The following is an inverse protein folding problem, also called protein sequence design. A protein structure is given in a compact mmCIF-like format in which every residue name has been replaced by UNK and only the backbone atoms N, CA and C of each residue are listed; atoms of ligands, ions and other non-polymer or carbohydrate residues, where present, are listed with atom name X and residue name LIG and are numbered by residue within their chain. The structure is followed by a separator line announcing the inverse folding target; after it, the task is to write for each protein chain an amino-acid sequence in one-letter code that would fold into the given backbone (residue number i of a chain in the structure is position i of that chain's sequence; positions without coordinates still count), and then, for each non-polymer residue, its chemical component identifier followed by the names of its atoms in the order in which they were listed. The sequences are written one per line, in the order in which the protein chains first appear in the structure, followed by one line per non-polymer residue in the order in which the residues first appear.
data_IF_756640935227
#
_entry.id   IF_756640935227
#
_cell.length_a   1.000
_cell.length_b   1.000
_cell.length_c   1.000
_cell.angle_alpha   90.00
_cell.angle_beta   90.00
_cell.angle_gamma   90.00
#
_symmetry.space_group_name_H-M   'P 1'
#
loop_
_entity.id
_entity.type
_entity.pdbx_description
1 polymer ?
#
# COMPACT_ATOMS: atom_id res chain seq x y z
N UNK A 1 -55.10 -10.41 10.29
CA UNK A 1 -53.93 -10.54 11.08
C UNK A 1 -53.12 -12.06 10.09
N UNK A 2 -52.53 -11.85 9.57
CA UNK A 2 -51.45 -11.24 9.19
C UNK A 2 -50.86 -10.73 7.77
N UNK A 3 -50.55 -9.41 7.78
CA UNK A 3 -50.21 -8.81 6.48
C UNK A 3 -48.69 -9.26 6.16
N UNK A 4 -48.41 -9.38 5.09
CA UNK A 4 -47.22 -9.78 4.77
C UNK A 4 -46.09 -9.04 4.28
N UNK A 5 -45.30 -8.44 4.81
CA UNK A 5 -44.47 -7.15 4.77
C UNK A 5 -43.22 -7.87 4.35
N UNK A 6 -42.50 -8.01 3.17
CA UNK A 6 -41.74 -8.58 2.59
C UNK A 6 -40.58 -7.83 3.30
N UNK A 7 -39.07 -9.01 2.78
CA UNK A 7 -38.10 -8.36 2.74
C UNK A 7 -37.30 -8.98 1.64
N UNK A 8 -36.89 -8.42 0.36
CA UNK A 8 -36.17 -9.33 -0.71
C UNK A 8 -34.56 -8.92 -0.45
N UNK A 9 -33.77 -9.90 0.02
CA UNK A 9 -32.74 -10.35 0.67
C UNK A 9 -31.56 -9.79 -1.25
N UNK A 10 -31.62 -8.44 -0.81
CA UNK A 10 -30.36 -7.67 -2.04
C UNK A 10 -29.27 -8.11 -1.34
N UNK A 11 -28.67 -8.93 -1.69
CA UNK A 11 -27.27 -9.74 -1.42
C UNK A 11 -26.44 -8.53 -1.44
N UNK A 12 -26.18 -7.14 -0.90
CA UNK A 12 -25.21 -6.21 -0.52
C UNK A 12 -24.13 -6.64 0.54
N UNK A 13 -23.28 -7.29 0.05
CA UNK A 13 -22.18 -7.60 1.11
C UNK A 13 -22.04 -6.37 1.84
N UNK A 14 -21.94 -6.14 2.74
CA UNK A 14 -21.51 -5.54 3.85
C UNK A 14 -20.05 -4.95 3.78
N UNK A 15 -19.09 -4.38 2.80
CA UNK A 15 -17.81 -4.39 3.41
C UNK A 15 -17.87 -3.46 4.15
N UNK A 16 -16.90 -4.45 5.30
CA UNK A 16 -16.84 -3.43 6.78
C UNK A 16 -15.78 -3.15 5.89
N UNK A 17 -14.94 -1.94 6.32
CA UNK A 17 -13.23 -1.12 6.49
C UNK A 17 -12.41 -1.92 7.06
N UNK A 18 -11.95 -2.93 7.48
CA UNK A 18 -11.75 -3.97 8.19
C UNK A 18 -10.19 -3.93 7.79
N UNK A 19 -9.12 -3.55 8.66
CA UNK A 19 -7.83 -3.62 8.80
C UNK A 19 -7.51 -5.28 8.93
N UNK A 20 -7.28 -6.23 8.23
CA UNK A 20 -6.88 -7.94 8.34
C UNK A 20 -5.58 -7.97 8.67
N UNK A 21 -4.24 -7.30 8.65
CA UNK A 21 -3.18 -7.05 8.48
C UNK A 21 -1.96 -5.97 8.06
N UNK A 22 -1.63 -6.07 9.22
CA UNK A 22 -0.39 -5.04 9.38
C UNK A 22 0.98 -5.64 9.30
N UNK A 23 1.69 -4.75 8.52
CA UNK A 23 3.33 -5.25 8.59
C UNK A 23 4.18 -3.91 8.44
N UNK A 24 5.58 -3.77 8.81
CA UNK A 24 6.26 -3.01 9.03
C UNK A 24 7.62 -3.55 8.08
N UNK A 25 7.76 -2.90 7.50
CA UNK A 25 9.11 -3.31 6.62
C UNK A 25 10.31 -1.91 6.11
N UNK A 26 11.94 -2.41 5.96
CA UNK A 26 12.44 -1.69 5.98
C UNK A 26 12.53 -0.87 4.52
N UNK A 27 12.69 0.28 4.22
CA UNK A 27 12.49 0.74 2.93
C UNK A 27 14.01 1.29 2.09
N UNK A 28 15.29 0.34 2.44
CA UNK A 28 16.28 0.62 1.96
C UNK A 28 16.56 -0.43 0.83
N UNK A 29 17.28 0.01 -0.23
CA UNK A 29 17.40 -0.30 -1.75
C UNK A 29 18.47 -1.83 -1.51
N UNK A 30 19.58 -1.83 -1.05
CA UNK A 30 20.00 -3.39 -0.76
C UNK A 30 19.29 -4.29 -0.94
N UNK A 31 18.21 -5.20 0.00
CA UNK A 31 17.73 -5.79 -0.30
C UNK A 31 16.97 -6.23 -1.67
N UNK A 32 16.86 -5.24 -1.93
CA UNK A 32 16.32 -5.58 -3.67
C UNK A 32 17.61 -5.19 -5.35
N UNK A 33 18.54 -4.53 -4.61
CA UNK A 33 19.50 -4.15 -5.70
C UNK A 33 20.66 -5.35 -5.68
N UNK A 34 20.83 -5.73 -4.21
CA UNK A 34 22.40 -5.83 -4.47
C UNK A 34 22.46 -6.82 -3.00
N UNK A 35 21.26 -8.23 -2.78
CA UNK A 35 21.24 -8.77 -1.50
C UNK A 35 22.10 -9.80 -1.18
N UNK A 36 22.78 -9.72 -2.59
CA UNK A 36 23.85 -11.09 -2.66
C UNK A 36 25.28 -10.51 -1.75
N UNK A 37 25.54 -9.27 -2.06
CA UNK A 37 26.98 -8.57 -1.53
C UNK A 37 26.76 -8.40 0.18
N UNK A 38 26.13 -9.14 1.07
CA UNK A 38 25.82 -8.82 2.17
C UNK A 38 25.05 -9.78 2.60
N UNK A 39 24.87 -10.52 3.33
CA UNK A 39 24.31 -12.09 4.58
C UNK A 39 22.67 -11.44 5.21
N UNK A 40 23.15 -10.46 5.72
CA UNK A 40 21.72 -9.53 6.54
C UNK A 40 21.37 -8.89 5.49
N UNK A 41 21.76 -7.81 4.11
CA UNK A 41 20.70 -8.14 3.41
C UNK A 41 19.97 -8.58 2.49
N UNK A 42 20.52 -10.22 2.24
CA UNK A 42 19.76 -11.54 1.81
C UNK A 42 18.69 -11.71 2.56
N UNK A 43 18.77 -11.72 4.10
CA UNK A 43 18.09 -12.34 5.12
C UNK A 43 16.86 -11.69 5.25
N UNK A 44 16.81 -10.22 4.61
CA UNK A 44 16.07 -8.89 5.02
C UNK A 44 15.25 -9.86 3.43
N UNK A 45 15.86 -9.57 2.15
CA UNK A 45 15.19 -10.53 0.99
C UNK A 45 14.15 -11.55 1.28
N UNK A 46 14.49 -12.42 1.95
CA UNK A 46 13.86 -13.63 1.73
C UNK A 46 13.01 -13.45 2.64
N UNK A 47 13.26 -12.52 4.27
CA UNK A 47 11.90 -11.73 4.98
C UNK A 47 11.03 -11.11 4.19
N UNK A 48 10.85 -10.64 3.20
CA UNK A 48 10.66 -9.47 1.94
C UNK A 48 9.86 -10.92 1.08
N UNK A 49 10.14 -12.13 0.96
CA UNK A 49 9.46 -12.90 0.17
C UNK A 49 8.50 -13.69 0.79
N UNK A 50 8.42 -13.71 2.35
CA UNK A 50 7.14 -14.00 3.63
C UNK A 50 6.53 -12.84 3.42
N UNK A 51 6.85 -12.09 4.02
CA UNK A 51 5.62 -10.70 3.51
C UNK A 51 5.09 -10.71 2.84
N UNK A 52 5.66 -11.20 1.33
CA UNK A 52 4.81 -11.38 -0.07
C UNK A 52 3.75 -12.23 0.17
N UNK A 53 4.31 -13.55 0.37
CA UNK A 53 3.13 -14.75 1.20
C UNK A 53 2.01 -14.54 1.59
N UNK A 54 2.16 -13.34 2.67
CA UNK A 54 1.09 -13.13 3.88
C UNK A 54 0.64 -12.23 3.22
N UNK A 55 0.90 -10.94 2.46
CA UNK A 55 0.01 -10.36 1.34
C UNK A 55 -1.27 -11.16 0.75
N UNK A 56 -0.39 -11.81 -0.35
CA UNK A 56 -1.55 -13.36 -1.26
C UNK A 56 -2.23 -13.71 -0.93
N UNK A 57 -1.90 -14.74 0.70
CA UNK A 57 -2.50 -15.45 1.45
C UNK A 57 -3.77 -14.29 2.29
N UNK A 58 -3.93 -13.29 2.59
CA UNK A 58 -4.53 -12.04 3.25
C UNK A 58 -5.71 -11.87 2.43
N UNK A 59 -6.14 -12.16 1.53
CA UNK A 59 -7.63 -11.73 0.87
C UNK A 59 -7.83 -10.10 1.12
N UNK A 60 -6.77 -9.83 1.05
CA UNK A 60 -6.52 -8.18 0.99
C UNK A 60 -7.19 -7.45 -0.02
N UNK A 61 -8.45 -6.16 -0.46
CA UNK A 61 -8.60 -5.86 -1.51
C UNK A 61 -7.79 -4.64 -1.86
N UNK A 62 -6.89 -3.80 0.01
CA UNK A 62 -5.87 -2.85 -1.09
C UNK A 62 -5.24 -2.74 -0.06
N UNK A 63 -3.69 -2.34 -0.53
CA UNK A 63 -2.66 -2.28 0.27
C UNK A 63 -2.37 -0.38 0.89
N UNK A 64 -2.06 0.18 1.97
CA UNK A 64 -2.26 1.65 2.71
C UNK A 64 -0.63 1.23 2.70
N UNK A 65 0.19 2.01 2.02
CA UNK A 65 1.84 2.59 2.26
C UNK A 65 1.75 3.73 2.64
N UNK A 66 2.38 4.09 4.08
CA UNK A 66 3.05 4.88 4.72
C UNK A 66 4.50 4.96 4.54
N UNK A 67 5.13 6.05 4.14
CA UNK A 67 6.45 5.74 3.64
C UNK A 67 7.09 6.77 4.36
N UNK A 68 8.22 6.62 5.26
CA UNK A 68 8.92 7.59 5.75
C UNK A 68 9.80 8.81 4.75
N UNK A 69 10.06 8.12 3.31
CA UNK A 69 10.57 8.60 2.57
C UNK A 69 9.71 9.56 2.07
N UNK A 70 8.39 9.30 1.84
CA UNK A 70 7.62 10.26 1.00
C UNK A 70 7.12 11.58 2.32
N UNK A 71 8.24 12.04 2.27
CA UNK A 71 7.67 13.85 2.95
C UNK A 71 7.10 14.81 2.36
N UNK A 72 5.81 15.34 3.48
CA UNK A 72 4.90 16.32 3.02
C UNK A 72 5.22 17.47 3.92
N UNK A 73 5.10 18.81 3.61
CA UNK A 73 5.50 20.16 4.52
C UNK A 73 4.07 20.67 4.99
N UNK A 74 3.18 20.32 3.92
CA UNK A 74 1.85 21.05 3.89
C UNK A 74 0.49 19.72 4.37
N UNK A 75 0.17 19.18 4.92
CA UNK A 75 -0.98 18.31 4.90
C UNK A 75 -0.22 16.84 4.27
N UNK A 76 -1.43 16.37 4.63
CA UNK A 76 -1.39 14.61 4.49
C UNK A 76 -1.20 14.57 2.71
N UNK A 77 -0.15 14.23 2.02
CA UNK A 77 -0.65 13.49 0.68
C UNK A 77 -0.83 12.17 0.55
N UNK A 78 -1.55 11.37 -0.65
CA UNK A 78 -1.94 10.77 -0.98
C UNK A 78 -1.50 10.18 -2.78
N UNK A 79 -1.15 9.47 -3.11
CA UNK A 79 -1.31 9.25 -4.69
C UNK A 79 -2.59 8.91 -5.06
N UNK A 80 -2.71 9.47 -6.57
CA UNK A 80 -4.01 9.29 -7.00
C UNK A 80 -4.09 9.07 -8.40
N UNK A 81 -2.72 8.83 -9.34
CA UNK A 81 -2.61 8.83 -10.27
C UNK A 81 -2.67 7.20 -10.89
N UNK A 82 -3.75 6.77 -11.37
CA UNK A 82 -4.13 5.41 -11.72
C UNK A 82 -3.35 4.23 -11.90
N UNK A 83 -2.27 4.71 -12.80
CA UNK A 83 -1.09 3.66 -12.77
C UNK A 83 0.40 4.66 -13.18
N UNK A 84 0.85 5.27 -12.29
CA UNK A 84 1.96 5.35 -12.20
C UNK A 84 3.10 4.98 -12.51
N UNK A 85 3.55 5.08 -13.08
CA UNK A 85 5.40 4.60 -13.76
C UNK A 85 6.48 5.71 -13.79
N UNK A 86 7.87 4.95 -12.95
CA UNK A 86 8.66 5.77 -13.14
C UNK A 86 9.83 4.56 -12.99
N UNK A 87 10.68 4.94 -13.47
CA UNK A 87 12.77 4.59 -13.23
C UNK A 87 13.17 5.58 -11.64
N UNK A 88 13.24 4.73 -10.67
CA UNK A 88 13.96 5.62 -9.87
C UNK A 88 15.15 5.35 -9.50
N UNK A 89 16.17 6.02 -9.12
CA UNK A 89 17.39 6.06 -8.66
C UNK A 89 17.51 6.57 -7.12
N UNK A 90 18.11 5.98 -6.05
CA UNK A 90 18.01 6.44 -5.05
C UNK A 90 18.87 7.40 -4.78
N UNK A 91 18.43 8.57 -3.75
CA UNK A 91 19.07 9.54 -4.18
C UNK A 91 20.68 9.09 -3.22
N UNK A 92 20.96 8.07 -2.19
CA UNK A 92 21.87 8.37 -1.35
C UNK A 92 22.80 7.15 -1.86
N UNK A 93 21.98 6.16 -2.64
CA UNK A 93 22.51 4.94 -3.20
C UNK A 93 22.80 4.41 -4.59
N UNK A 94 22.22 5.69 -5.28
CA UNK A 94 22.30 5.80 -6.80
C UNK A 94 23.46 4.83 -7.95
N UNK A 95 24.38 4.84 -6.90
CA UNK A 95 25.76 3.53 -7.20
C UNK A 95 25.36 2.00 -7.26
N UNK A 96 24.29 1.43 -6.78
CA UNK A 96 23.43 0.47 -7.06
C UNK A 96 23.06 -0.06 -7.37
N UNK A 97 22.38 0.96 -9.17
CA UNK A 97 21.21 1.25 -10.07
C UNK A 97 19.73 1.85 -9.83
N UNK A 98 19.33 1.37 -10.32
CA UNK A 98 18.02 2.23 -10.68
C UNK A 98 16.81 1.01 -10.58
N UNK A 99 15.58 1.24 -10.09
CA UNK A 99 14.69 0.31 -9.80
C UNK A 99 13.23 1.00 -10.79
N UNK A 100 12.78 -0.38 -11.64
CA UNK A 100 11.40 0.08 -12.24
C UNK A 100 10.52 0.25 -11.05
N UNK A 101 9.38 1.44 -10.73
CA UNK A 101 8.31 0.80 -10.38
C UNK A 101 7.20 1.29 -10.93
N UNK A 102 6.18 0.36 -10.94
CA UNK A 102 4.82 0.48 -11.08
C UNK A 102 3.51 -0.23 -10.14
N UNK A 103 2.67 0.57 -9.96
CA UNK A 103 1.60 1.03 -9.64
C UNK A 103 0.23 0.81 -9.92
N UNK A 104 -0.55 0.03 -9.22
CA UNK A 104 -2.12 0.19 -9.87
C UNK A 104 -2.91 0.73 -8.62
N UNK A 105 -3.26 1.66 -8.55
CA UNK A 105 -3.77 3.03 -7.26
C UNK A 105 -5.11 2.69 -7.17
N UNK A 106 -6.16 2.40 -6.27
CA UNK A 106 -7.52 2.78 -5.93
C UNK A 106 -7.78 4.31 -6.26
N UNK A 107 -7.91 5.03 -6.85
CA UNK A 107 -7.96 6.95 -7.27
C UNK A 107 -9.28 7.09 -6.52
N UNK A 108 -10.32 6.41 -6.41
CA UNK A 108 -11.53 6.23 -5.66
C UNK A 108 -11.62 6.00 -4.33
N UNK A 109 -10.48 5.33 -3.52
CA UNK A 109 -9.83 5.33 -2.49
C UNK A 109 -9.07 6.67 -2.14
N UNK A 110 -8.30 7.09 -2.59
CA UNK A 110 -7.75 7.98 -2.57
C UNK A 110 -8.47 9.73 -2.27
N UNK A 111 -9.49 10.05 -3.68
CA UNK A 111 -10.14 11.00 -3.43
C UNK A 111 -11.32 10.79 -2.42
N UNK A 112 -12.02 9.86 -1.84
CA UNK A 112 -12.77 9.70 -0.71
C UNK A 112 -11.84 10.04 0.94
N UNK A 113 -10.50 9.33 0.84
CA UNK A 113 -9.61 9.67 1.66
C UNK A 113 -9.55 11.50 2.35
N UNK A 114 -8.93 11.79 1.01
CA UNK A 114 -8.92 13.40 0.74
C UNK A 114 -10.16 14.15 1.04
N UNK A 115 -12.17 13.54 1.44
CA UNK A 115 -12.84 14.34 1.19
C UNK A 115 -12.90 14.08 3.04
N UNK A 116 -12.89 13.14 3.50
CA UNK A 116 -13.23 13.23 4.85
C UNK A 116 -11.91 13.41 5.90
N UNK A 117 -10.55 14.20 4.87
CA UNK A 117 -9.49 14.55 5.57
C UNK A 117 -10.01 16.25 5.95
N UNK A 118 -10.42 17.05 7.22
CA UNK A 118 -11.01 18.18 7.55
C UNK A 118 -10.32 19.19 7.21
N UNK A 119 -11.02 20.06 6.82
CA UNK A 119 -10.18 21.77 6.47
C UNK A 119 -9.27 22.04 7.27
N UNK A 120 -8.43 22.23 7.62
CA UNK A 120 -6.99 22.25 8.68
C UNK A 120 -6.97 21.25 9.74
N UNK A 121 -7.59 20.35 9.20
CA UNK A 121 -7.12 18.96 10.34
C UNK A 121 -5.86 17.71 9.06
N UNK A 122 -5.00 17.37 9.32
CA UNK A 122 -4.11 16.76 9.03
C UNK A 122 -5.07 15.35 8.42
#
# INVERSE_FOLDING_TARGET
MQLWNGHVETGVLELTGEVIKSLIVPAHPHPVLCPEKNEGWQRIRDAYDDARKQIEESDADLIIIYSTLWPSVIGHQIQADPNPEWVMVDADFHDLGKHSLFLKIDTEFAKKWNKQTPKGGI
#
